data_IF_077318831056
#
_entry.id   IF_077318831056
#
_cell.length_a   1.000
_cell.length_b   1.000
_cell.length_c   1.000
_cell.angle_alpha   90.00
_cell.angle_beta   90.00
_cell.angle_gamma   90.00
#
_symmetry.space_group_name_H-M   'P 1'
#
loop_
_entity.id
_entity.type
_entity.pdbx_description
1 polymer ?
#
# COMPACT_ATOMS: atom_id res chain seq x y z
N UNK A 1 -4.61 -18.12 4.91
CA UNK A 1 -4.99 -17.21 3.60
C UNK A 1 -6.34 -16.79 3.24
N UNK A 2 -6.98 -18.13 3.37
CA UNK A 2 -8.93 -17.88 3.44
C UNK A 2 -9.36 -17.32 4.51
N UNK A 3 -8.60 -17.62 5.95
CA UNK A 3 -8.83 -16.83 7.19
C UNK A 3 -8.62 -14.92 7.18
N UNK A 4 -7.82 -14.53 6.40
CA UNK A 4 -7.51 -13.03 6.39
C UNK A 4 -8.09 -12.73 5.39
N UNK A 5 -8.99 -13.20 4.81
CA UNK A 5 -10.11 -12.67 3.17
C UNK A 5 -11.34 -12.32 3.91
N UNK A 6 -11.73 -13.08 4.96
CA UNK A 6 -13.16 -12.34 5.62
C UNK A 6 -13.58 -11.41 6.10
N UNK A 7 -14.27 -10.67 5.55
CA UNK A 7 -14.69 -9.29 6.02
C UNK A 7 -15.07 -8.96 7.12
N UNK A 8 -16.38 -9.82 7.06
CA UNK A 8 -17.11 -9.41 8.27
C UNK A 8 -17.62 -11.10 8.94
N UNK A 9 -17.18 -12.22 8.58
CA UNK A 9 -17.44 -13.32 9.25
C UNK A 9 -16.70 -14.20 8.81
N UNK A 10 -16.54 -15.47 9.30
CA UNK A 10 -15.62 -16.53 8.99
C UNK A 10 -16.57 -17.89 9.33
N UNK A 11 -17.04 -18.39 8.55
CA UNK A 11 -17.88 -20.14 8.81
C UNK A 11 -17.07 -21.00 9.01
N UNK A 12 -16.32 -21.39 9.88
CA UNK A 12 -15.77 -22.93 9.71
C UNK A 12 -16.74 -24.25 9.70
N UNK A 13 -17.15 -25.02 8.93
CA UNK A 13 -17.11 -26.11 9.59
C UNK A 13 -16.30 -27.09 9.59
N UNK A 14 -16.74 -28.29 10.60
CA UNK A 14 -15.98 -29.01 10.96
C UNK A 14 -16.87 -30.91 10.99
N UNK A 15 -16.25 -31.69 10.45
CA UNK A 15 -16.89 -32.92 10.71
C UNK A 15 -17.03 -33.73 12.07
N UNK A 16 -17.87 -34.15 13.00
CA UNK A 16 -17.32 -34.70 14.08
C UNK A 16 -17.04 -36.04 13.57
N UNK A 17 -16.28 -36.66 14.10
CA UNK A 17 -15.17 -38.16 14.29
C UNK A 17 -14.47 -38.44 12.97
N UNK A 18 -14.18 -36.68 12.86
CA UNK A 18 -12.79 -36.71 11.39
C UNK A 18 -11.50 -37.31 11.83
N UNK A 19 -11.16 -38.69 11.60
CA UNK A 19 -9.95 -39.23 11.84
C UNK A 19 -8.37 -38.70 11.08
N UNK A 20 -8.69 -37.47 10.04
CA UNK A 20 -8.06 -36.83 9.85
C UNK A 20 -7.52 -35.59 10.44
N UNK A 21 -6.19 -35.07 10.42
CA UNK A 21 -6.17 -33.57 11.05
C UNK A 21 -7.02 -32.86 10.03
N UNK A 22 -7.45 -31.79 10.92
CA UNK A 22 -7.78 -30.68 10.52
C UNK A 22 -7.10 -29.66 10.40
N UNK A 23 -7.20 -29.11 9.51
CA UNK A 23 -6.31 -27.99 9.20
C UNK A 23 -6.94 -26.57 9.83
N UNK A 24 -7.68 -26.43 10.42
CA UNK A 24 -8.31 -25.52 10.79
C UNK A 24 -8.39 -25.79 12.58
N UNK A 25 -7.61 -26.50 13.42
CA UNK A 25 -7.35 -26.77 14.64
C UNK A 25 -6.64 -25.52 15.32
N UNK A 26 -5.64 -24.77 14.66
CA UNK A 26 -5.58 -23.68 15.29
C UNK A 26 -6.29 -22.65 15.71
N UNK A 27 -7.38 -22.95 15.01
CA UNK A 27 -8.64 -21.29 15.95
C UNK A 27 -9.42 -22.09 16.97
N UNK A 28 -8.90 -23.76 16.93
CA UNK A 28 -10.32 -24.36 17.93
C UNK A 28 -9.91 -23.92 18.90
N UNK A 29 -9.01 -22.70 19.81
CA UNK A 29 -8.71 -21.71 20.92
C UNK A 29 -9.54 -20.53 20.85
N UNK A 30 -9.95 -20.28 19.68
CA UNK A 30 -10.58 -18.89 19.44
C UNK A 30 -11.87 -19.00 18.47
N UNK A 31 -12.70 -19.94 18.32
CA UNK A 31 -13.65 -20.47 18.09
C UNK A 31 -14.85 -20.92 19.50
N UNK A 32 -16.10 -20.08 19.33
CA UNK A 32 -16.98 -20.75 20.63
C UNK A 32 -17.31 -22.09 20.09
N UNK A 33 -17.68 -22.83 21.23
CA UNK A 33 -18.05 -24.40 21.08
C UNK A 33 -19.08 -24.38 19.82
N UNK A 34 -18.85 -25.08 18.81
CA UNK A 34 -19.29 -25.42 17.40
C UNK A 34 -21.06 -25.90 17.86
N UNK A 35 -21.83 -25.35 17.38
CA UNK A 35 -23.10 -25.43 17.19
C UNK A 35 -23.29 -27.15 16.55
N UNK A 36 -24.22 -27.92 16.99
CA UNK A 36 -24.30 -28.64 15.83
C UNK A 36 -25.68 -28.54 15.15
N UNK A 37 -25.30 -28.33 14.17
CA UNK A 37 -26.26 -28.00 12.79
C UNK A 37 -26.94 -28.98 13.32
N UNK A 38 -28.75 -28.43 12.99
CA UNK A 38 -29.78 -29.59 13.26
C UNK A 38 -30.01 -30.25 11.75
N UNK A 39 -30.07 -31.50 11.94
CA UNK A 39 -30.03 -32.62 10.69
C UNK A 39 -31.35 -32.02 10.49
N UNK A 40 -31.17 -31.34 8.83
CA UNK A 40 -31.94 -30.87 7.86
C UNK A 40 -33.28 -31.84 7.71
N UNK A 41 -33.49 -33.22 8.27
CA UNK A 41 -34.14 -34.17 8.12
C UNK A 41 -34.42 -34.35 6.56
N UNK A 42 -35.07 -35.65 6.62
CA UNK A 42 -35.58 -36.19 4.61
C UNK A 42 -36.20 -34.88 4.01
N UNK A 43 -35.15 -33.96 3.11
CA UNK A 43 -35.59 -32.66 2.70
C UNK A 43 -36.43 -33.13 1.43
N UNK A 44 -37.75 -33.49 1.61
CA UNK A 44 -38.69 -33.42 0.64
C UNK A 44 -38.62 -32.19 -0.23
N UNK A 45 -37.73 -32.03 -1.12
CA UNK A 45 -37.94 -30.82 -2.17
C UNK A 45 -38.75 -31.21 -2.75
N UNK A 46 -40.06 -30.20 -2.99
CA UNK A 46 -41.17 -30.46 -3.57
C UNK A 46 -40.52 -30.65 -4.93
N UNK A 47 -41.16 -31.68 -6.00
CA UNK A 47 -40.05 -32.73 -7.02
C UNK A 47 -40.48 -30.96 -7.77
N UNK A 48 -39.23 -30.75 -7.95
CA UNK A 48 -39.15 -29.61 -9.53
C UNK A 48 -39.35 -30.11 -10.59
N UNK A 49 -40.80 -29.59 -11.31
CA UNK A 49 -41.06 -29.91 -12.27
C UNK A 49 -39.73 -29.58 -13.25
N UNK A 50 -39.33 -30.94 -14.29
CA UNK A 50 -38.84 -30.59 -14.86
C UNK A 50 -38.28 -29.28 -16.22
N UNK A 51 -38.05 -28.59 -16.03
CA UNK A 51 -37.73 -27.32 -16.95
C UNK A 51 -37.39 -27.70 -18.46
N UNK A 52 -38.71 -27.67 -18.99
CA UNK A 52 -38.26 -27.85 -20.61
C UNK A 52 -37.38 -26.71 -20.61
N UNK A 53 -36.24 -26.78 -21.50
CA UNK A 53 -35.44 -25.93 -21.79
C UNK A 53 -35.41 -25.84 -23.17
N UNK A 54 -36.13 -24.94 -24.26
CA UNK A 54 -36.10 -24.33 -25.37
C UNK A 54 -35.23 -24.46 -26.37
N UNK A 55 -35.04 -24.71 -27.44
CA UNK A 55 -33.37 -24.56 -28.41
C UNK A 55 -33.30 -22.96 -28.21
N UNK A 56 -34.23 -22.17 -28.64
CA UNK A 56 -34.17 -20.89 -28.20
C UNK A 56 -33.71 -19.91 -26.79
N UNK A 57 -34.15 -20.71 -25.75
CA UNK A 57 -33.39 -19.92 -24.90
C UNK A 57 -32.11 -20.40 -24.59
N UNK A 58 -31.34 -21.57 -25.28
CA UNK A 58 -30.07 -21.73 -25.10
C UNK A 58 -29.22 -20.69 -26.07
N UNK A 59 -30.05 -20.63 -27.07
CA UNK A 59 -29.22 -19.59 -27.49
C UNK A 59 -29.58 -17.78 -27.14
N UNK A 60 -30.30 -17.65 -26.34
CA UNK A 60 -30.60 -16.46 -25.95
C UNK A 60 -30.04 -16.12 -24.67
N UNK A 61 -29.36 -17.59 -23.93
CA UNK A 61 -28.43 -17.34 -23.24
C UNK A 61 -27.04 -17.20 -23.62
N UNK A 62 -26.75 -18.33 -24.88
CA UNK A 62 -25.38 -17.60 -25.46
C UNK A 62 -24.99 -15.98 -25.71
N UNK A 63 -25.52 -15.98 -26.49
CA UNK A 63 -26.21 -14.35 -26.93
C UNK A 63 -25.82 -13.36 -25.68
N UNK A 64 -26.27 -13.24 -24.39
CA UNK A 64 -26.34 -12.63 -22.88
C UNK A 64 -24.91 -12.99 -22.17
N UNK A 65 -24.14 -14.07 -22.53
CA UNK A 65 -23.43 -14.29 -22.30
C UNK A 65 -22.14 -13.87 -23.05
N UNK A 66 -22.09 -13.52 -24.25
CA UNK A 66 -21.24 -13.43 -25.06
C UNK A 66 -20.75 -11.66 -24.83
N UNK A 67 -22.33 -11.27 -25.01
CA UNK A 67 -22.42 -9.51 -24.64
C UNK A 67 -22.02 -9.29 -23.17
N UNK A 68 -22.42 -10.15 -22.08
CA UNK A 68 -21.59 -10.06 -20.83
C UNK A 68 -19.70 -9.95 -20.87
N UNK A 69 -19.24 -10.99 -22.05
CA UNK A 69 -17.70 -10.99 -21.94
C UNK A 69 -17.24 -10.11 -22.48
N UNK A 70 -17.61 -9.10 -23.97
CA UNK A 70 -17.48 -8.16 -24.37
C UNK A 70 -17.80 -6.92 -23.51
N UNK A 71 -18.21 -6.78 -22.23
CA UNK A 71 -18.17 -5.44 -20.92
C UNK A 71 -16.76 -6.19 -20.15
N UNK A 72 -16.81 -7.12 -19.79
CA UNK A 72 -15.78 -7.58 -18.74
C UNK A 72 -15.11 -7.48 -19.47
N UNK A 73 -14.24 -7.67 -20.93
CA UNK A 73 -12.91 -7.46 -21.67
C UNK A 73 -12.86 -5.49 -21.47
N UNK A 74 -13.77 -4.87 -21.47
CA UNK A 74 -13.34 -3.60 -21.49
C UNK A 74 -12.97 -2.78 -20.42
N UNK A 75 -11.72 -2.31 -20.44
CA UNK A 75 -10.82 -1.44 -19.05
C UNK A 75 -12.12 -0.81 -18.12
N UNK A 76 -12.38 -1.05 -16.79
CA UNK A 76 -13.09 0.07 -15.97
C UNK A 76 -12.72 0.96 -15.08
N UNK A 77 -11.41 0.23 -14.99
CA UNK A 77 -10.65 1.44 -14.28
C UNK A 77 -9.10 1.28 -14.38
N UNK A 78 -8.84 2.55 -14.38
CA UNK A 78 -6.85 2.33 -14.60
C UNK A 78 -6.00 2.27 -12.79
N UNK A 79 -5.44 1.32 -13.25
CA UNK A 79 -3.93 1.19 -12.03
C UNK A 79 -2.93 2.20 -12.13
N UNK A 80 -2.37 3.10 -10.90
CA UNK A 80 -1.20 3.94 -11.00
C UNK A 80 -0.91 3.85 -9.80
N UNK A 81 0.53 4.32 -10.03
CA UNK A 81 1.35 4.55 -8.59
C UNK A 81 1.57 5.88 -8.31
N UNK A 82 1.53 6.22 -7.47
CA UNK A 82 1.44 7.35 -6.96
C UNK A 82 2.79 8.74 -6.94
N UNK A 83 3.95 7.40 -6.88
CA UNK A 83 5.35 8.04 -7.35
C UNK A 83 5.18 8.03 -8.56
N UNK A 84 4.77 7.18 -9.38
CA UNK A 84 5.14 7.84 -10.66
C UNK A 84 4.31 8.39 -11.69
N UNK A 85 3.03 9.66 -10.86
CA UNK A 85 2.10 10.04 -11.46
C UNK A 85 2.66 12.32 -10.43
N UNK A 86 2.86 12.80 -10.93
CA UNK A 86 3.12 14.23 -10.53
C UNK A 86 1.84 14.83 -11.58
N UNK A 87 0.45 15.54 -10.56
CA UNK A 87 -0.50 16.28 -11.30
C UNK A 87 0.29 17.43 -11.51
N UNK A 88 0.24 18.15 -12.78
CA UNK A 88 0.63 19.05 -13.69
C UNK A 88 -0.98 19.67 -13.88
N UNK A 89 -1.12 20.80 -13.88
CA UNK A 89 -2.71 21.22 -14.48
C UNK A 89 -3.04 20.98 -15.87
N UNK A 90 -1.91 20.22 -16.50
CA UNK A 90 -1.86 19.85 -17.53
C UNK A 90 -2.67 18.09 -17.89
N UNK A 91 -3.12 17.26 -16.41
CA UNK A 91 -3.35 16.54 -15.97
C UNK A 91 -2.04 15.68 -16.08
N UNK A 92 -2.18 14.09 -15.71
CA UNK A 92 -0.98 12.86 -14.98
C UNK A 92 -0.07 12.96 -15.67
N UNK A 93 1.45 13.02 -15.70
CA UNK A 93 2.35 12.82 -16.33
C UNK A 93 3.12 11.75 -15.53
N UNK A 94 3.53 10.30 -16.39
CA UNK A 94 4.92 9.98 -15.43
C UNK A 94 5.71 10.23 -15.35
N UNK A 95 6.51 10.12 -14.29
CA UNK A 95 7.79 10.48 -14.12
C UNK A 95 8.55 9.59 -13.78
N UNK A 96 9.76 9.25 -14.40
CA UNK A 96 10.83 8.37 -14.22
C UNK A 96 11.86 8.67 -12.82
N UNK A 97 12.14 7.80 -11.94
CA UNK A 97 12.50 7.57 -10.57
C UNK A 97 14.17 7.66 -10.97
N UNK A 98 14.95 8.47 -10.82
CA UNK A 98 16.16 8.70 -10.61
C UNK A 98 17.04 8.34 -10.11
N UNK A 99 17.94 7.43 -9.12
CA UNK A 99 18.54 7.70 -7.67
C UNK A 99 20.28 7.03 -8.50
N UNK A 100 21.23 7.88 -7.61
CA UNK A 100 22.59 7.02 -7.67
C UNK A 100 22.46 5.41 -8.29
N UNK A 101 22.11 4.79 -7.06
CA UNK A 101 22.19 3.10 -7.45
C UNK A 101 20.76 2.77 -7.82
N UNK A 102 19.53 3.28 -8.25
CA UNK A 102 18.43 2.66 -8.84
C UNK A 102 17.70 3.16 -7.42
N UNK A 103 16.30 2.41 -7.74
CA UNK A 103 15.19 2.50 -6.77
C UNK A 103 15.55 1.02 -6.01
N UNK A 104 16.31 0.39 -5.86
CA UNK A 104 16.80 -0.67 -4.91
C UNK A 104 17.71 -0.11 -3.87
N UNK A 105 18.46 0.85 -3.98
CA UNK A 105 19.22 1.88 -2.73
C UNK A 105 17.89 2.74 -2.00
N UNK A 106 17.26 3.29 -2.81
CA UNK A 106 15.87 4.13 -2.36
C UNK A 106 14.94 2.93 -1.05
N UNK A 107 14.53 1.22 -1.83
CA UNK A 107 14.16 0.41 -0.87
C UNK A 107 14.47 -0.33 0.20
N UNK A 108 16.38 -0.24 0.18
CA UNK A 108 17.01 0.08 1.21
C UNK A 108 17.47 0.97 2.63
N UNK A 109 17.51 2.20 2.31
CA UNK A 109 17.04 3.09 3.06
C UNK A 109 16.00 3.60 3.73
N UNK A 110 14.89 3.10 2.80
CA UNK A 110 13.38 3.29 3.53
C UNK A 110 13.19 2.06 4.61
N UNK A 111 13.50 1.10 4.18
CA UNK A 111 13.80 0.61 5.29
C UNK A 111 14.22 0.13 6.43
N UNK A 112 16.24 0.57 6.05
CA UNK A 112 16.24 0.71 7.14
C UNK A 112 15.86 2.26 8.60
N UNK A 113 15.32 3.25 7.69
CA UNK A 113 14.61 4.20 8.34
C UNK A 113 13.43 3.94 8.73
N UNK A 114 12.32 3.03 8.35
CA UNK A 114 11.44 2.77 9.41
C UNK A 114 11.98 1.59 9.98
N UNK A 115 12.91 0.79 9.93
CA UNK A 115 13.57 -0.06 11.31
C UNK A 115 13.96 0.22 12.38
N UNK A 116 14.61 2.03 12.06
CA UNK A 116 15.16 2.34 13.07
C UNK A 116 14.37 3.34 13.79
N UNK A 117 13.34 3.48 13.20
CA UNK A 117 11.54 4.19 14.07
C UNK A 117 11.04 3.39 14.82
N UNK A 118 11.29 2.01 14.73
CA UNK A 118 9.90 1.23 14.78
C UNK A 118 10.76 0.49 16.42
N UNK A 119 12.13 0.23 15.68
CA UNK A 119 12.77 -0.74 16.69
C UNK A 119 14.70 -0.02 16.81
N UNK A 120 14.13 1.26 17.53
CA UNK A 120 16.03 1.54 17.83
C UNK A 120 17.10 1.40 18.24
N UNK A 121 16.38 -0.58 19.00
CA UNK A 121 17.66 -0.86 19.29
C UNK A 121 18.26 -2.32 18.36
N UNK A 122 17.29 -2.24 17.41
CA UNK A 122 18.51 -3.37 16.38
C UNK A 122 19.42 -2.18 15.59
N UNK A 123 20.41 -3.99 15.54
CA UNK A 123 21.70 -3.05 14.38
C UNK A 123 21.50 -2.98 13.49
N UNK A 124 20.89 -1.78 13.07
CA UNK A 124 21.71 -0.92 11.65
C UNK A 124 22.44 -2.09 10.57
N UNK A 125 23.68 -2.45 11.21
CA UNK A 125 25.04 -3.04 10.21
C UNK A 125 24.12 -4.33 9.66
N UNK A 126 23.14 -5.12 10.87
CA UNK A 126 22.75 -6.76 10.42
C UNK A 126 21.51 -5.92 9.15
N UNK A 127 20.89 -5.35 9.76
CA UNK A 127 19.47 -5.23 8.78
C UNK A 127 20.37 -4.41 7.38
N UNK A 128 21.24 -3.67 7.06
CA UNK A 128 21.78 -2.94 6.15
C UNK A 128 22.00 -4.06 4.95
N UNK A 129 22.85 -5.19 5.82
CA UNK A 129 23.18 -6.16 4.83
C UNK A 129 22.56 -7.10 4.53
N UNK A 130 21.15 -7.20 4.93
CA UNK A 130 20.51 -8.27 5.02
C UNK A 130 19.57 -7.99 3.74
N UNK A 131 19.35 -6.25 4.20
CA UNK A 131 18.50 -5.39 3.02
C UNK A 131 18.83 -5.49 1.61
N UNK A 132 20.35 -4.85 1.45
CA UNK A 132 21.18 -5.09 0.27
C UNK A 132 21.17 -6.44 -0.32
N UNK A 133 21.13 -7.17 0.33
CA UNK A 133 21.32 -8.52 -0.27
C UNK A 133 19.98 -8.93 -0.51
N UNK A 134 18.54 -8.59 -0.31
CA UNK A 134 17.80 -9.49 -0.97
C UNK A 134 17.31 -8.07 -2.23
N UNK A 135 18.21 -6.78 -2.26
CA UNK A 135 17.57 -6.33 -3.43
C UNK A 135 18.94 -6.12 -4.10
N UNK A 136 19.46 -7.37 -3.88
CA UNK A 136 21.18 -7.86 -5.12
C UNK A 136 21.91 -6.55 -5.36
N UNK A 137 22.34 -5.98 -3.88
CA UNK A 137 22.95 -4.76 -3.87
C UNK A 137 24.31 -5.35 -3.44
N UNK A 138 25.44 -4.69 -3.81
CA UNK A 138 26.70 -4.90 -2.83
C UNK A 138 26.50 -4.81 -1.77
N UNK A 139 26.95 -5.96 -0.68
CA UNK A 139 26.78 -6.09 0.56
C UNK A 139 28.29 -4.95 1.11
N UNK A 140 29.22 -4.45 0.82
CA UNK A 140 30.33 -3.58 0.77
C UNK A 140 29.79 -2.07 0.70
N UNK A 141 27.97 -1.71 0.47
CA UNK A 141 27.25 -0.59 0.51
C UNK A 141 26.71 -0.42 2.00
N UNK A 142 27.00 -1.32 2.66
CA UNK A 142 26.46 -1.43 4.32
C UNK A 142 26.70 -0.02 5.22
N UNK A 143 27.79 0.08 4.98
CA UNK A 143 28.52 1.28 6.12
C UNK A 143 27.96 2.22 5.02
N UNK A 144 27.85 2.72 4.17
CA UNK A 144 27.57 3.87 3.15
C UNK A 144 25.88 4.18 3.78
N UNK A 145 25.20 3.05 4.02
CA UNK A 145 23.22 2.65 4.06
C UNK A 145 23.30 2.69 5.46
N UNK A 146 24.10 2.89 6.11
CA UNK A 146 23.83 3.01 7.45
C UNK A 146 24.34 4.40 8.23
N UNK A 147 25.15 4.86 7.81
CA UNK A 147 25.85 6.15 7.49
C UNK A 147 24.29 7.52 7.36
N UNK A 148 23.78 7.24 5.92
CA UNK A 148 22.95 7.95 5.44
C UNK A 148 21.62 7.85 6.48
N UNK A 149 21.42 6.82 7.16
CA UNK A 149 20.15 6.66 7.71
C UNK A 149 20.56 7.35 9.25
N UNK A 150 21.94 7.00 9.63
CA UNK A 150 22.68 7.94 11.04
C UNK A 150 22.30 9.57 10.83
N UNK A 151 22.04 9.78 9.79
CA UNK A 151 22.17 11.35 9.46
C UNK A 151 21.20 11.73 9.63
N UNK A 152 19.97 10.68 9.19
CA UNK A 152 18.20 11.01 9.05
C UNK A 152 18.36 11.21 10.30
N UNK A 153 18.75 10.12 11.62
CA UNK A 153 18.33 9.71 12.70
C UNK A 153 18.57 11.42 13.56
N UNK A 154 19.99 11.81 13.26
CA UNK A 154 19.81 12.72 14.06
C UNK A 154 19.38 14.51 13.65
N UNK A 155 18.66 14.62 12.42
CA UNK A 155 17.89 15.75 12.02
C UNK A 155 16.99 16.17 13.32
N UNK A 156 16.92 17.40 12.52
CA UNK A 156 15.59 17.79 13.57
C UNK A 156 14.26 17.20 13.35
N UNK A 157 14.17 16.73 12.26
CA UNK A 157 12.78 16.74 11.15
C UNK A 157 12.42 15.09 12.21
N UNK A 158 13.87 14.34 12.43
CA UNK A 158 13.51 12.94 12.96
C UNK A 158 13.13 13.18 14.32
N UNK A 159 13.73 14.23 15.43
CA UNK A 159 13.40 14.06 16.54
C UNK A 159 12.21 15.02 16.89
N UNK A 160 11.84 15.63 15.91
CA UNK A 160 9.85 16.26 16.18
C UNK A 160 9.30 15.27 15.78
N UNK A 161 9.40 13.61 15.02
CA UNK A 161 8.98 12.73 14.74
C UNK A 161 8.87 11.97 16.04
N UNK A 162 10.11 11.14 16.78
CA UNK A 162 10.15 10.87 17.49
C UNK A 162 9.46 11.09 18.85
N UNK A 163 9.29 13.06 19.25
CA UNK A 163 8.72 13.63 19.92
C UNK A 163 6.96 13.11 20.06
N UNK A 164 6.62 13.03 18.54
CA UNK A 164 5.40 12.53 18.55
C UNK A 164 4.11 11.47 19.16
N UNK A 165 3.26 11.43 19.61
CA UNK A 165 2.82 10.39 19.89
C UNK A 165 2.44 9.74 19.35
N UNK A 166 1.85 9.77 17.73
CA UNK A 166 1.17 9.53 16.73
C UNK A 166 2.19 9.77 15.84
N UNK A 167 2.86 8.33 15.42
CA UNK A 167 3.71 8.66 14.20
C UNK A 167 3.68 7.14 13.69
N UNK A 168 3.59 7.28 12.22
CA UNK A 168 3.23 6.02 11.13
C UNK A 168 4.81 5.72 10.28
N UNK A 169 5.25 5.06 9.87
CA UNK A 169 6.02 4.61 8.44
C UNK A 169 5.90 3.82 7.78
N UNK A 170 5.89 4.19 6.55
CA UNK A 170 5.32 3.22 5.12
C UNK A 170 3.90 3.35 5.44
N UNK A 171 3.58 3.96 5.30
CA UNK A 171 1.44 3.46 5.61
C UNK A 171 1.20 3.52 3.69
N UNK A 172 0.96 2.31 4.02
CA UNK A 172 0.56 2.26 2.45
C UNK A 172 -1.21 2.70 2.30
N UNK A 173 -1.45 3.09 0.72
CA UNK A 173 -3.03 3.83 1.03
C UNK A 173 -3.32 3.22 -0.67
N UNK A 174 -4.74 3.11 -0.84
CA UNK A 174 -5.07 3.04 -1.90
C UNK A 174 -6.62 3.93 -2.21
N UNK A 175 -6.81 4.54 -2.91
CA UNK A 175 -7.81 5.44 -3.45
C UNK A 175 -8.39 5.50 -4.76
N UNK A 176 -9.66 5.53 -4.62
CA UNK A 176 -10.30 5.56 -6.35
C UNK A 176 -10.22 7.17 -6.69
N UNK A 177 -9.62 7.71 -7.77
CA UNK A 177 -9.78 8.98 -8.49
C UNK A 177 -10.96 8.70 -9.13
N UNK A 178 -12.15 10.02 -9.82
CA UNK A 178 -12.47 9.92 -10.32
C UNK A 178 -12.14 9.87 -11.87
N UNK A 179 -13.23 9.76 -12.66
CA UNK A 179 -13.12 9.91 -14.18
C UNK A 179 -12.78 11.69 -14.39
N UNK A 180 -11.77 12.29 -14.89
CA UNK A 180 -11.72 13.31 -15.36
C UNK A 180 -10.52 14.04 -13.98
N UNK A 181 -9.98 13.68 -13.32
CA UNK A 181 -9.34 14.25 -12.21
C UNK A 181 -7.90 14.13 -12.34
N UNK A 182 -8.09 12.94 -13.18
CA UNK A 182 -6.51 12.42 -14.10
C UNK A 182 -6.09 12.49 -15.22
N UNK A 183 -6.90 13.63 -16.13
CA UNK A 183 -7.14 14.14 -17.48
C UNK A 183 -7.79 12.26 -18.03
N UNK A 184 -7.99 11.01 -17.26
CA UNK A 184 -8.40 10.12 -18.16
C UNK A 184 -10.20 10.08 -18.15
N UNK A 185 -10.34 9.17 -19.03
CA UNK A 185 -11.77 8.89 -19.36
C UNK A 185 -12.57 7.85 -18.41
N UNK A 186 -11.23 6.88 -17.32
CA UNK A 186 -11.68 6.03 -16.52
C UNK A 186 -11.53 6.88 -15.28
N UNK A 187 -12.29 5.63 -14.14
CA UNK A 187 -11.38 6.58 -12.61
C UNK A 187 -10.03 5.26 -12.63
N UNK A 188 -9.36 5.96 -11.71
CA UNK A 188 -8.11 5.33 -11.70
C UNK A 188 -7.69 5.14 -10.02
N UNK A 189 -7.59 3.70 -10.22
CA UNK A 189 -6.65 3.18 -8.59
C UNK A 189 -5.61 3.74 -8.44
N UNK A 190 -5.27 4.64 -7.73
CA UNK A 190 -4.06 5.01 -7.14
C UNK A 190 -3.58 4.58 -5.91
N UNK A 191 -2.53 3.87 -6.23
CA UNK A 191 -2.01 3.21 -4.75
C UNK A 191 -0.46 4.21 -4.48
N UNK A 192 -0.47 4.05 -3.14
CA UNK A 192 0.83 4.88 -3.12
C UNK A 192 1.43 4.61 -1.39
N UNK A 193 3.08 4.59 -1.10
CA UNK A 193 3.46 4.66 0.45
C UNK A 193 3.20 6.09 0.89
N UNK A 194 2.85 6.42 1.82
CA UNK A 194 3.58 7.45 2.57
C UNK A 194 4.93 6.95 3.34
N UNK A 195 6.32 7.60 3.30
CA UNK A 195 7.03 7.40 4.35
C UNK A 195 7.19 7.52 5.41
N UNK A 196 6.72 8.70 5.79
CA UNK A 196 6.50 9.26 7.53
C UNK A 196 5.39 10.05 7.59
N UNK A 197 4.33 10.19 8.47
CA UNK A 197 3.11 10.76 9.25
C UNK A 197 3.71 10.86 10.34
N UNK A 198 3.75 12.06 10.76
CA UNK A 198 3.09 12.35 12.30
C UNK A 198 2.33 13.45 12.86
N UNK A 199 2.24 13.31 13.93
CA UNK A 199 1.02 14.59 14.53
C UNK A 199 1.70 15.55 15.30
N UNK A 200 1.63 16.61 14.68
CA UNK A 200 2.52 17.34 15.65
C UNK A 200 1.29 18.84 15.75
N UNK A 201 1.38 19.51 17.23
CA UNK A 201 0.60 20.67 17.22
C UNK A 201 -1.13 20.76 16.90
N UNK A 202 -1.56 19.35 16.39
CA UNK A 202 -3.30 19.28 16.10
C UNK A 202 -3.21 19.14 14.51
N UNK A 203 -2.19 18.97 13.99
CA UNK A 203 -1.77 18.28 12.70
C UNK A 203 -1.07 17.58 12.26
N UNK A 204 -1.08 17.22 11.00
CA UNK A 204 -0.06 16.24 10.48
C UNK A 204 1.09 16.35 9.34
N UNK A 205 2.11 16.12 9.82
CA UNK A 205 3.08 16.31 9.23
C UNK A 205 3.46 15.25 8.16
N UNK A 206 3.84 15.65 7.03
CA UNK A 206 4.15 14.21 5.75
C UNK A 206 5.21 14.56 5.34
N UNK A 207 5.84 13.19 4.97
CA UNK A 207 7.12 13.36 4.70
C UNK A 207 7.55 11.95 3.84
N UNK A 208 8.52 12.67 2.59
CA UNK A 208 8.68 11.84 1.73
C UNK A 208 9.86 11.66 1.78
N UNK A 209 11.10 10.41 2.08
CA UNK A 209 12.35 10.73 1.47
C UNK A 209 12.82 10.45 0.60
N UNK A 210 13.64 11.21 -0.09
CA UNK A 210 14.54 10.88 -1.48
C UNK A 210 15.96 10.82 -1.16
N UNK A 211 16.01 10.02 -2.16
CA UNK A 211 17.47 9.21 -2.14
C UNK A 211 18.66 9.70 -3.62
N UNK A 212 18.08 11.14 -3.79
CA UNK A 212 18.64 10.85 -5.77
C UNK A 212 20.02 11.46 -5.41
N UNK A 213 20.62 11.13 -6.77
CA UNK A 213 21.94 11.68 -6.70
C UNK A 213 21.94 12.87 -7.18
N UNK A 214 23.08 13.79 -6.63
CA UNK A 214 23.31 14.99 -7.18
C UNK A 214 22.49 16.39 -6.34
N UNK A 215 21.58 15.56 -5.47
CA UNK A 215 20.10 16.76 -4.98
C UNK A 215 21.26 18.02 -4.49
N UNK A 216 22.15 17.99 -4.01
CA UNK A 216 23.17 19.39 -3.99
C UNK A 216 23.07 20.52 -5.09
N UNK A 217 23.12 19.99 -6.38
CA UNK A 217 23.36 20.69 -7.54
C UNK A 217 21.73 20.92 -7.89
N UNK A 218 20.83 20.29 -7.70
CA UNK A 218 19.45 20.00 -8.44
C UNK A 218 18.60 19.93 -7.12
N UNK A 219 18.53 21.13 -6.08
CA UNK A 219 17.63 20.72 -4.85
C UNK A 219 16.61 21.26 -5.65
N UNK A 220 16.46 22.32 -6.17
CA UNK A 220 15.31 23.27 -6.45
C UNK A 220 14.43 22.45 -7.28
N UNK A 221 15.23 22.14 -8.74
CA UNK A 221 14.39 21.49 -9.95
C UNK A 221 13.80 19.69 -9.11
N UNK A 222 14.23 19.31 -8.30
CA UNK A 222 14.17 18.09 -7.38
C UNK A 222 12.75 18.43 -6.60
N UNK A 223 12.56 19.30 -6.13
CA UNK A 223 11.66 19.66 -5.15
C UNK A 223 10.33 19.96 -6.04
N UNK A 224 10.52 20.90 -7.32
CA UNK A 224 9.20 20.97 -7.97
C UNK A 224 9.18 19.94 -8.83
N UNK A 225 10.08 18.69 -8.58
CA UNK A 225 9.61 17.63 -9.52
C UNK A 225 8.53 16.73 -9.12
N UNK A 226 9.31 16.34 -7.54
CA UNK A 226 8.29 15.61 -6.59
C UNK A 226 7.27 16.58 -5.54
N UNK A 227 7.08 17.85 -5.64
CA UNK A 227 6.11 18.86 -5.30
C UNK A 227 4.49 18.00 -5.64
N UNK A 228 4.05 17.33 -6.57
CA UNK A 228 2.95 16.99 -7.12
C UNK A 228 2.54 15.69 -6.55
N UNK A 229 3.80 14.92 -6.24
CA UNK A 229 3.29 14.11 -5.25
C UNK A 229 3.18 14.38 -3.72
N UNK A 230 3.76 14.77 -3.32
CA UNK A 230 3.46 15.37 -1.99
C UNK A 230 2.07 16.00 -1.70
N UNK A 231 2.00 16.50 -2.37
CA UNK A 231 0.44 17.32 -2.99
C UNK A 231 -0.43 16.03 -2.52
N UNK A 232 -0.79 15.36 -3.49
CA UNK A 232 -1.33 14.07 -3.60
C UNK A 232 -1.95 13.85 -2.42
N UNK A 233 -0.50 13.29 -1.97
CA UNK A 233 0.12 13.02 -0.51
C UNK A 233 -1.08 13.65 0.83
N UNK A 234 -0.44 14.72 0.88
CA UNK A 234 -1.20 15.63 2.11
C UNK A 234 -2.87 15.73 1.66
N UNK A 235 -3.18 15.95 0.36
CA UNK A 235 -4.59 15.91 -0.06
C UNK A 235 -5.63 14.66 0.47
N UNK A 236 -5.30 13.08 0.04
CA UNK A 236 -5.18 11.97 0.18
C UNK A 236 -5.65 11.92 1.78
N UNK A 237 -4.13 11.89 2.15
CA UNK A 237 -4.05 12.04 4.02
C UNK A 237 -5.48 12.17 4.87
N UNK A 238 -5.79 14.20 4.37
CA UNK A 238 -6.37 14.93 5.27
C UNK A 238 -8.05 14.25 4.45
N UNK A 239 -8.23 13.68 3.59
CA UNK A 239 -10.06 13.23 3.57
C UNK A 239 -10.00 11.81 4.24
N UNK A 240 -8.78 10.66 4.36
CA UNK A 240 -8.76 9.66 4.96
C UNK A 240 -8.50 9.57 6.67
N UNK A 241 -8.13 10.68 7.39
CA UNK A 241 -7.97 10.77 8.80
C UNK A 241 -8.70 11.57 9.06
N UNK A 242 -9.11 12.73 8.42
CA UNK A 242 -10.26 13.64 8.69
C UNK A 242 -10.02 14.87 9.61
N UNK A 243 -8.63 14.97 9.88
CA UNK A 243 -7.76 15.81 10.39
C UNK A 243 -6.72 16.81 9.68
N UNK A 244 -6.43 18.02 9.94
CA UNK A 244 -5.68 18.47 8.77
C UNK A 244 -4.08 18.53 8.62
N UNK A 245 -3.40 18.32 7.83
CA UNK A 245 -2.02 18.38 7.11
C UNK A 245 -1.65 19.91 7.44
N UNK A 246 -0.84 20.16 8.32
CA UNK A 246 -0.20 21.16 8.63
C UNK A 246 1.29 21.51 7.93
N UNK A 247 1.79 20.10 7.45
CA UNK A 247 3.20 20.42 6.88
C UNK A 247 3.27 19.28 5.97
N UNK A 248 3.76 19.60 4.85
CA UNK A 248 4.14 18.71 3.93
C UNK A 248 6.03 18.71 3.48
N UNK A 249 6.63 17.91 3.18
CA UNK A 249 8.05 18.00 3.17
C UNK A 249 8.84 17.11 1.93
N UNK A 250 9.77 16.96 1.65
CA UNK A 250 10.20 16.43 1.25
C UNK A 250 11.96 15.99 1.70
N UNK A 251 12.60 14.94 2.25
CA UNK A 251 13.65 15.21 3.15
C UNK A 251 14.51 14.23 2.30
N UNK A 252 15.97 15.33 1.48
CA UNK A 252 16.36 14.52 1.05
C UNK A 252 17.91 14.12 1.39
N UNK A 253 18.04 12.12 1.36
CA UNK A 253 19.00 11.89 2.39
C UNK A 253 19.86 11.72 1.69
N UNK A 254 20.51 12.21 0.60
CA UNK A 254 22.09 12.47 0.15
C UNK A 254 22.74 13.63 0.82
N UNK A 255 22.04 14.65 1.14
CA UNK A 255 22.14 16.52 1.61
C UNK A 255 22.04 16.50 2.52
N UNK A 256 21.16 15.63 3.29
CA UNK A 256 20.19 16.02 4.84
C UNK A 256 19.34 16.94 5.08
N UNK A 257 19.10 17.57 4.40
CA UNK A 257 18.23 18.57 3.76
C UNK A 257 16.64 18.68 3.83
N UNK A 258 15.82 18.92 4.70
CA UNK A 258 14.59 19.45 4.42
C UNK A 258 13.49 20.14 3.91
N UNK A 259 12.89 20.13 2.37
CA UNK A 259 12.33 21.29 2.37
C UNK A 259 10.84 21.16 2.47
N UNK A 260 9.78 22.17 3.29
CA UNK A 260 8.92 22.57 3.06
C UNK A 260 8.27 22.62 1.52
N UNK A 261 6.99 21.84 1.22
CA UNK A 261 6.55 21.94 -0.04
C UNK A 261 5.13 23.33 0.10
#
# INVERSE_FOLDING_TARGET
VAATRAGSQLTISQRANSQSKNPWQFFDAHVPAAQELPDPGPQNAPAQEPVVVQPADVEAARDAIAARWETVEQESYLAAAAKEISITPSGLHHVAASGEHGTEWGTVIHFLLETAMRNPQDDLNDMARMALAEQQLDPALSAAAVNVVRQVIRSELWQRAQQSQQRLMEVPFETRLPPGEGAEPLPTLLRGVIDLAFLEDGGWVLVDYKTDAGAEQRLTALTEHYRGQIEIYGRLWQQMVGQPVKEMGLYFTTTGQYVTV
#
